data_IF_133327275082
#
_entry.id   IF_133327275082
#
_cell.length_a   1.000
_cell.length_b   1.000
_cell.length_c   1.000
_cell.angle_alpha   90.00
_cell.angle_beta   90.00
_cell.angle_gamma   90.00
#
_symmetry.space_group_name_H-M   'P 1'
#
loop_
_entity.id
_entity.type
_entity.pdbx_description
1 polymer ?
#
# COMPACT_ATOMS: atom_id res chain seq x y z
N UNK A 1 25.88 -5.03 -25.31
CA UNK A 1 24.71 -5.79 -24.65
C UNK A 1 24.63 -5.95 -23.17
N UNK A 2 24.20 -5.36 -22.95
CA UNK A 2 23.64 -5.22 -21.40
C UNK A 2 23.82 -6.54 -20.57
N UNK A 3 24.15 -7.19 -20.17
CA UNK A 3 24.09 -8.63 -19.13
C UNK A 3 22.75 -8.20 -17.47
N UNK A 4 21.77 -8.52 -18.46
CA UNK A 4 20.67 -8.16 -17.05
C UNK A 4 21.10 -9.16 -15.93
N UNK A 5 21.71 -8.75 -14.41
CA UNK A 5 21.74 -9.55 -13.55
C UNK A 5 21.76 -10.78 -13.16
N UNK A 6 21.54 -12.01 -12.89
CA UNK A 6 21.13 -13.23 -12.83
C UNK A 6 19.46 -12.72 -11.43
N UNK A 7 19.66 -12.32 -10.70
CA UNK A 7 19.19 -12.27 -9.54
C UNK A 7 18.15 -11.15 -9.86
N UNK A 8 18.05 -10.14 -11.00
CA UNK A 8 16.72 -9.50 -11.45
C UNK A 8 15.70 -10.62 -12.27
N UNK A 9 16.37 -11.66 -13.04
CA UNK A 9 15.47 -12.52 -13.78
C UNK A 9 14.84 -13.41 -12.39
N UNK A 10 15.39 -13.86 -11.63
CA UNK A 10 14.66 -14.52 -10.43
C UNK A 10 14.21 -14.02 -9.17
N UNK A 11 14.38 -12.70 -9.20
CA UNK A 11 13.11 -11.72 -8.77
C UNK A 11 12.05 -11.47 -9.78
N UNK A 12 11.91 -11.18 -10.77
CA UNK A 12 11.02 -11.43 -11.58
C UNK A 12 10.32 -12.50 -11.89
N UNK A 13 10.76 -14.19 -11.70
CA UNK A 13 10.28 -15.06 -11.80
C UNK A 13 9.42 -15.19 -10.84
N UNK A 14 9.60 -14.71 -9.47
CA UNK A 14 8.86 -15.11 -8.05
C UNK A 14 7.98 -13.76 -8.10
N UNK A 15 8.12 -12.66 -8.35
CA UNK A 15 7.16 -11.63 -8.41
C UNK A 15 6.20 -12.39 -9.34
N UNK A 16 6.16 -12.63 -10.67
CA UNK A 16 5.04 -13.59 -11.47
C UNK A 16 4.77 -14.42 -10.98
N UNK A 17 5.29 -15.88 -9.94
CA UNK A 17 4.46 -16.82 -9.69
C UNK A 17 3.82 -16.04 -8.07
N UNK A 18 3.87 -15.40 -7.73
CA UNK A 18 3.28 -14.57 -6.70
C UNK A 18 1.67 -13.94 -6.79
N UNK A 19 1.96 -13.04 -8.22
CA UNK A 19 0.93 -12.93 -9.20
C UNK A 19 0.13 -13.81 -9.27
N UNK A 20 0.53 -15.12 -10.34
CA UNK A 20 -0.08 -16.40 -10.20
C UNK A 20 -0.60 -17.08 -9.05
N UNK A 21 -0.29 -16.89 -8.25
CA UNK A 21 -0.92 -18.18 -6.85
C UNK A 21 -1.81 -17.09 -6.27
N UNK A 22 -1.64 -15.64 -6.36
CA UNK A 22 -2.83 -14.54 -5.73
C UNK A 22 -4.18 -14.94 -6.29
N UNK A 23 -3.93 -15.02 -7.75
CA UNK A 23 -5.19 -14.99 -8.65
C UNK A 23 -5.89 -16.30 -8.74
N UNK A 24 -4.98 -17.10 -8.37
CA UNK A 24 -5.19 -18.78 -8.40
C UNK A 24 -6.39 -18.92 -6.95
N UNK A 25 -5.49 -18.40 -6.20
CA UNK A 25 -6.52 -18.34 -4.82
C UNK A 25 -7.60 -17.77 -5.05
N UNK A 26 -7.57 -16.98 -5.37
CA UNK A 26 -8.97 -15.84 -5.47
C UNK A 26 -9.88 -16.34 -6.47
N UNK A 27 -9.84 -17.48 -7.26
CA UNK A 27 -10.60 -18.12 -8.18
C UNK A 27 -11.12 -19.02 -7.78
N UNK A 28 -10.77 -19.90 -6.73
CA UNK A 28 -10.34 -21.05 -6.07
C UNK A 28 -11.70 -20.30 -5.14
N UNK A 29 -11.00 -19.21 -4.48
CA UNK A 29 -11.61 -19.39 -3.62
C UNK A 29 -13.09 -18.01 -3.84
N UNK A 30 -13.27 -17.66 -4.65
CA UNK A 30 -14.60 -17.09 -5.83
C UNK A 30 -15.82 -17.89 -5.85
N UNK A 31 -14.97 -19.63 -6.09
CA UNK A 31 -16.06 -20.80 -6.67
C UNK A 31 -16.42 -21.24 -5.23
N UNK A 32 -15.75 -20.86 -4.29
CA UNK A 32 -16.41 -21.20 -3.11
C UNK A 32 -18.18 -21.29 -2.78
N UNK A 33 -18.70 -22.26 -2.28
CA UNK A 33 -20.35 -21.60 -1.70
C UNK A 33 -20.25 -20.40 -1.01
N UNK A 34 -19.78 -19.75 0.06
CA UNK A 34 -19.82 -19.10 0.80
C UNK A 34 -19.33 -17.66 0.09
N UNK A 35 -20.26 -16.40 -0.65
CA UNK A 35 -19.67 -15.03 -1.11
C UNK A 35 -18.73 -14.46 -0.42
N UNK A 36 -18.30 -14.52 0.78
CA UNK A 36 -17.63 -13.67 1.48
C UNK A 36 -16.07 -13.89 1.58
N UNK A 37 -15.43 -15.33 0.87
CA UNK A 37 -14.40 -16.02 1.03
C UNK A 37 -13.74 -15.08 0.02
N UNK A 38 -14.09 -15.20 -1.33
CA UNK A 38 -13.52 -14.59 -2.56
C UNK A 38 -13.16 -13.06 -1.90
N UNK A 39 -14.37 -12.42 -1.32
CA UNK A 39 -13.33 -11.20 -0.67
C UNK A 39 -12.78 -10.91 -0.01
N UNK A 40 -12.39 -11.70 0.84
CA UNK A 40 -11.36 -11.19 1.79
C UNK A 40 -10.25 -11.16 1.18
N UNK A 41 -9.77 -11.52 0.15
CA UNK A 41 -8.41 -11.00 -0.26
C UNK A 41 -8.38 -9.46 -0.90
N UNK A 42 -9.06 -9.19 -1.57
CA UNK A 42 -9.67 -7.80 -2.26
C UNK A 42 -9.89 -6.73 -0.46
N UNK A 43 -10.72 -7.36 0.34
CA UNK A 43 -11.23 -6.83 1.78
C UNK A 43 -9.73 -6.34 2.58
N UNK A 44 -8.85 -7.56 2.70
CA UNK A 44 -7.52 -7.45 3.41
C UNK A 44 -6.46 -6.12 2.60
N UNK A 45 -6.19 -6.28 1.20
CA UNK A 45 -5.42 -5.02 0.64
C UNK A 45 -5.77 -3.76 0.85
N UNK A 46 -7.72 -3.47 0.94
CA UNK A 46 -8.23 -2.53 1.30
C UNK A 46 -7.74 -1.88 2.46
N UNK A 47 -7.64 -2.80 3.67
CA UNK A 47 -7.91 -2.60 4.77
C UNK A 47 -6.22 -1.88 5.15
N UNK A 48 -5.44 -2.93 4.61
CA UNK A 48 -3.33 -2.57 4.24
C UNK A 48 -4.02 -0.73 3.91
N UNK A 49 -4.32 -1.12 2.67
CA UNK A 49 -4.02 0.37 1.89
C UNK A 49 -4.97 1.91 3.19
N UNK A 50 -5.80 1.33 3.84
CA UNK A 50 -6.65 2.34 4.61
C UNK A 50 -5.40 2.69 5.82
N UNK A 51 -5.12 2.07 6.38
CA UNK A 51 -4.06 1.62 7.47
C UNK A 51 -2.55 2.37 7.13
N UNK A 52 -2.67 2.54 5.97
CA UNK A 52 -1.22 3.19 5.27
C UNK A 52 -1.63 4.98 5.20
N UNK A 53 -2.59 5.02 4.48
CA UNK A 53 -3.38 6.28 4.62
C UNK A 53 -3.46 6.91 5.93
N UNK A 54 -3.98 6.56 6.93
CA UNK A 54 -4.40 6.82 8.41
C UNK A 54 -3.18 6.47 9.28
N UNK A 55 -2.08 5.85 8.86
CA UNK A 55 -0.52 5.96 9.41
C UNK A 55 0.12 6.99 9.05
N UNK A 56 0.13 7.98 7.60
CA UNK A 56 0.24 8.83 7.30
C UNK A 56 0.82 9.95 7.97
N UNK A 57 -0.15 10.44 9.07
CA UNK A 57 0.22 11.34 9.80
C UNK A 57 1.02 10.83 10.61
N UNK A 58 1.28 10.03 11.29
CA UNK A 58 2.23 9.25 12.47
C UNK A 58 3.50 9.18 11.88
N UNK A 59 3.49 8.95 10.27
CA UNK A 59 5.11 8.88 9.71
C UNK A 59 5.45 10.19 8.83
N UNK A 60 4.40 11.19 8.32
CA UNK A 60 4.89 12.41 7.94
C UNK A 60 5.13 13.34 9.06
N UNK A 61 4.66 13.13 9.82
CA UNK A 61 5.65 14.42 11.21
C UNK A 61 6.84 13.89 11.66
N UNK A 62 7.88 13.56 10.19
CA UNK A 62 9.32 13.36 10.83
C UNK A 62 9.55 14.34 12.55
N UNK A 63 10.15 13.59 13.18
CA UNK A 63 10.85 14.22 13.74
C UNK A 63 12.14 14.08 13.40
N UNK A 64 12.36 15.45 12.73
CA UNK A 64 14.05 15.44 12.63
C UNK A 64 14.61 16.13 13.74
N UNK A 65 15.51 15.07 14.43
CA UNK A 65 16.22 15.88 15.07
C UNK A 65 17.77 16.29 14.60
N UNK A 66 17.73 17.86 14.10
CA UNK A 66 19.08 18.07 14.15
C UNK A 66 20.50 18.93 14.93
N UNK A 67 21.00 18.27 14.74
CA UNK A 67 22.25 18.54 15.68
C UNK A 67 22.68 20.06 15.45
N UNK A 68 22.21 20.54 16.05
CA UNK A 68 22.45 22.64 15.95
C UNK A 68 24.10 22.71 16.87
N UNK A 69 24.69 22.95 16.32
CA UNK A 69 26.05 23.35 16.65
C UNK A 69 25.98 25.06 16.98
N UNK A 70 25.74 25.17 18.43
CA UNK A 70 25.93 26.96 18.51
C UNK A 70 27.76 27.19 18.93
N UNK A 71 27.78 28.16 18.18
CA UNK A 71 29.52 28.73 18.35
C UNK A 71 29.00 30.31 19.77
N UNK A 72 29.63 30.10 21.03
CA UNK A 72 29.58 31.34 21.43
C UNK A 72 30.76 32.01 21.36
N UNK A 73 30.67 33.22 21.47
CA UNK A 73 32.46 33.84 20.56
C UNK A 73 32.09 35.03 21.80
N UNK A 74 32.99 34.98 22.60
CA UNK A 74 33.56 36.46 22.86
C UNK A 74 33.86 37.43 22.26
N UNK A 75 32.39 38.30 22.18
CA UNK A 75 33.04 39.89 21.13
C UNK A 75 33.89 40.89 21.61
N UNK A 76 34.96 40.50 22.38
CA UNK A 76 35.37 41.45 22.71
C UNK A 76 37.37 40.85 22.03
N UNK A 77 37.32 39.57 22.45
CA UNK A 77 38.56 38.95 21.60
C UNK A 77 37.99 38.34 20.29
N UNK A 78 37.29 38.18 19.96
CA UNK A 78 36.87 36.60 19.09
C UNK A 78 37.46 35.43 19.15
N UNK A 79 37.20 35.36 20.06
CA UNK A 79 37.81 33.88 20.38
C UNK A 79 36.88 33.38 21.04
N UNK A 80 36.81 31.95 20.41
CA UNK A 80 35.43 30.94 20.86
C UNK A 80 35.69 30.14 22.40
N UNK A 81 34.31 30.55 23.11
CA UNK A 81 34.95 30.32 24.51
C UNK A 81 34.64 28.78 24.88
N UNK A 82 33.66 28.45 23.89
CA UNK A 82 33.02 26.58 24.08
C UNK A 82 32.14 26.71 22.55
N UNK A 83 32.62 25.39 22.43
CA UNK A 83 31.47 24.52 21.20
C UNK A 83 30.13 23.75 22.50
N UNK A 84 29.04 23.54 22.44
CA UNK A 84 28.28 23.09 22.80
C UNK A 84 27.37 22.34 21.73
N UNK A 85 27.36 20.95 21.71
CA UNK A 85 26.15 20.49 20.88
C UNK A 85 25.06 20.53 21.28
N UNK A 86 24.17 20.91 21.28
CA UNK A 86 22.54 21.24 21.33
C UNK A 86 21.81 20.59 20.68
N UNK A 87 20.85 19.57 21.21
CA UNK A 87 19.99 18.64 20.76
C UNK A 87 18.52 19.67 20.50
N UNK A 88 18.71 20.07 19.35
CA UNK A 88 17.00 20.71 19.24
C UNK A 88 16.22 19.64 18.76
N UNK A 89 15.34 19.52 19.66
CA UNK A 89 14.22 19.26 19.01
C UNK A 89 12.89 19.94 18.10
N UNK A 90 13.40 20.49 17.04
CA UNK A 90 12.27 21.00 16.36
C UNK A 90 11.17 20.36 16.21
N UNK A 91 10.05 20.21 17.16
CA UNK A 91 8.56 19.51 16.91
C UNK A 91 7.97 20.81 15.60
N UNK A 92 8.65 20.27 14.05
CA UNK A 92 7.46 20.79 13.24
C UNK A 92 6.21 20.38 12.81
N UNK A 93 4.79 21.42 14.05
CA UNK A 93 3.54 21.19 13.26
C UNK A 93 3.24 21.07 11.69
N UNK A 94 3.68 20.31 10.73
CA UNK A 94 2.88 20.49 9.81
C UNK A 94 1.25 20.68 9.53
N UNK A 95 1.01 21.48 9.52
CA UNK A 95 -0.09 21.94 8.86
C UNK A 95 -0.36 21.66 7.36
N UNK A 96 -0.89 20.50 7.32
CA UNK A 96 -0.91 19.79 5.80
C UNK A 96 -1.50 20.61 4.98
N UNK A 97 -0.96 20.92 3.83
CA UNK A 97 -0.99 21.84 2.67
C UNK A 97 -2.08 21.25 1.83
N UNK A 98 -2.43 21.87 1.09
CA UNK A 98 -3.93 21.54 0.36
C UNK A 98 -2.98 20.14 -1.20
N UNK A 99 -1.66 20.26 -1.22
CA UNK A 99 -0.65 19.67 -2.41
C UNK A 99 -0.57 17.84 -1.53
N UNK A 100 -0.46 18.16 0.19
CA UNK A 100 -0.60 16.89 0.92
C UNK A 100 -1.62 16.01 0.37
N UNK A 101 -2.93 16.76 0.79
CA UNK A 101 -4.63 16.22 0.87
C UNK A 101 -4.16 15.48 -0.88
N UNK A 102 -4.27 16.15 -1.92
CA UNK A 102 -3.96 15.59 -3.32
C UNK A 102 -3.20 14.46 -3.28
N UNK A 103 -1.93 14.86 -2.46
CA UNK A 103 -1.06 13.60 -2.88
C UNK A 103 -1.20 12.00 -1.97
N UNK A 104 -2.20 12.12 -0.87
CA UNK A 104 -2.52 11.21 -0.07
C UNK A 104 -3.86 10.72 -0.52
N UNK A 105 -4.77 11.30 -1.61
CA UNK A 105 -5.60 10.93 -2.79
C UNK A 105 -5.00 10.50 -3.62
N UNK A 106 -3.98 10.58 -4.32
CA UNK A 106 -3.20 10.21 -5.70
C UNK A 106 -2.71 8.29 -4.95
N UNK A 107 -1.94 8.64 -4.04
CA UNK A 107 -1.37 7.45 -3.62
C UNK A 107 -2.65 6.22 -2.90
N UNK A 108 -3.52 6.68 -2.18
CA UNK A 108 -5.03 5.65 -1.86
C UNK A 108 -5.48 5.19 -3.28
N UNK A 109 -5.78 5.84 -4.32
CA UNK A 109 -6.65 5.33 -5.53
C UNK A 109 -5.14 4.74 -6.26
N UNK A 110 -3.96 5.05 -6.43
CA UNK A 110 -2.89 4.23 -6.98
C UNK A 110 -2.96 2.78 -6.53
N UNK A 111 -2.75 2.83 -4.88
CA UNK A 111 -2.85 1.47 -4.11
C UNK A 111 -3.53 0.44 -4.23
N UNK A 112 -4.97 1.40 -4.72
CA UNK A 112 -6.45 0.54 -4.42
C UNK A 112 -6.38 -0.13 -5.84
N UNK A 113 -5.88 0.14 -7.12
CA UNK A 113 -5.97 -0.24 -8.34
C UNK A 113 -6.04 -1.86 -8.43
N UNK A 114 -4.85 -2.95 -7.91
CA UNK A 114 -5.13 -4.19 -7.44
C UNK A 114 -6.35 -4.28 -6.83
N UNK A 115 -6.78 -3.91 -6.32
CA UNK A 115 -8.27 -4.11 -5.22
C UNK A 115 -9.29 -4.15 -6.00
N UNK A 116 -9.38 -3.06 -6.88
CA UNK A 116 -10.82 -2.82 -7.57
C UNK A 116 -10.38 -3.93 -8.91
N UNK A 117 -9.45 -4.41 -9.32
CA UNK A 117 -9.11 -5.39 -10.17
C UNK A 117 -9.65 -6.98 -10.07
N UNK A 118 -9.29 -6.91 -8.55
CA UNK A 118 -9.85 -8.49 -7.79
C UNK A 118 -11.33 -8.53 -7.23
N UNK A 119 -11.85 -7.60 -7.16
CA UNK A 119 -12.74 -7.42 -6.59
C UNK A 119 -13.95 -6.82 -8.36
N UNK A 120 -13.42 -6.57 -9.31
CA UNK A 120 -13.89 -7.07 -10.77
C UNK A 120 -14.06 -8.64 -11.25
N UNK A 121 -12.71 -9.37 -10.72
CA UNK A 121 -12.63 -10.42 -11.17
C UNK A 121 -13.77 -11.23 -10.25
N UNK A 122 -13.82 -11.31 -9.24
CA UNK A 122 -14.40 -11.93 -7.87
C UNK A 122 -15.89 -11.79 -8.53
N UNK A 123 -16.58 -10.28 -9.22
CA UNK A 123 -17.95 -10.37 -9.78
C UNK A 123 -18.02 -10.93 -11.01
N UNK A 124 -17.09 -11.17 -11.87
CA UNK A 124 -17.37 -11.62 -12.96
C UNK A 124 -17.38 -13.76 -12.85
N UNK A 125 -16.47 -13.67 -11.97
CA UNK A 125 -16.75 -15.59 -11.94
C UNK A 125 -18.00 -15.97 -10.71
N UNK A 126 -18.37 -15.00 -10.27
CA UNK A 126 -19.22 -15.22 -9.16
C UNK A 126 -20.92 -14.82 -10.43
N UNK A 127 -20.96 -14.11 -11.03
CA UNK A 127 -21.80 -13.96 -12.08
C UNK A 127 -22.11 -15.03 -13.31
N UNK A 128 -20.64 -16.02 -13.55
CA UNK A 128 -20.92 -17.54 -14.13
C UNK A 128 -21.16 -18.10 -13.61
N UNK A 129 -21.46 -18.42 -12.12
CA UNK A 129 -21.81 -19.19 -11.41
C UNK A 129 -22.96 -19.30 -11.41
N UNK A 130 -23.99 -18.38 -11.38
CA UNK A 130 -25.46 -17.68 -10.84
C UNK A 130 -26.38 -18.34 -11.89
N UNK A 131 -25.76 -18.03 -13.09
CA UNK A 131 -26.32 -18.60 -14.40
C UNK A 131 -26.05 -20.05 -14.72
N UNK A 132 -25.13 -20.16 -14.81
CA UNK A 132 -24.75 -21.84 -14.48
C UNK A 132 -25.69 -22.96 -14.02
N UNK A 133 -26.06 -22.49 -12.63
CA UNK A 133 -27.12 -22.98 -11.57
C UNK A 133 -28.55 -22.91 -11.98
N UNK A 134 -28.67 -21.91 -12.89
CA UNK A 134 -30.16 -21.21 -13.49
C UNK A 134 -30.49 -22.59 -14.43
N UNK A 135 -29.26 -22.09 -15.58
CA UNK A 135 -29.40 -23.24 -16.72
C UNK A 135 -30.08 -24.73 -16.12
N UNK A 136 -28.73 -24.75 -15.44
CA UNK A 136 -28.95 -26.57 -14.26
C UNK A 136 -30.43 -26.68 -14.15
N UNK A 137 -30.58 -25.87 -13.33
CA UNK A 137 -32.35 -26.00 -13.28
C UNK A 137 -33.17 -25.66 -13.97
N UNK A 138 -33.19 -25.54 -14.89
CA UNK A 138 -34.28 -25.17 -16.35
C UNK A 138 -33.92 -26.65 -16.95
N UNK A 139 -32.96 -27.31 -16.58
CA UNK A 139 -33.21 -28.05 -17.23
C UNK A 139 -33.00 -29.64 -16.86
N UNK A 140 -33.34 -29.09 -15.44
CA UNK A 140 -34.40 -30.91 -14.43
C UNK A 140 -35.41 -30.67 -14.81
N UNK A 141 -36.19 -29.29 -14.82
CA UNK A 141 -37.63 -29.13 -14.93
C UNK A 141 -38.19 -29.74 -16.26
N UNK A 142 -37.66 -29.77 -16.93
CA UNK A 142 -37.59 -30.57 -18.73
C UNK A 142 -37.90 -31.52 -18.73
N UNK A 143 -37.27 -32.32 -18.12
CA UNK A 143 -37.23 -34.14 -17.41
C UNK A 143 -38.39 -34.90 -16.48
#
# INVERSE_FOLDING_TARGET
MSNIPINLLFSLLIVVGVIALVIFVQIRLSRSKNKYLGLILPAFFFISSLLAVLGWYSFSGGTTTEIGSSVNIDEQSGEVINESEDVIISVENQEMDATDYLSLGYVFLVNNIPTVILVGIYRSERNKMSLKKEIERMKIDDL
#
